data_IF_964068801311
#
_entry.id   IF_964068801311
#
_cell.length_a   1.000
_cell.length_b   1.000
_cell.length_c   1.000
_cell.angle_alpha   90.00
_cell.angle_beta   90.00
_cell.angle_gamma   90.00
#
_symmetry.space_group_name_H-M   'P 1'
#
loop_
_entity.id
_entity.type
_entity.pdbx_description
1 polymer ?
#
# COMPACT_ATOMS: atom_id res chain seq x y z
N UNK A 1 -31.98 -3.75 -16.97
CA UNK A 1 -31.56 -1.81 -17.05
C UNK A 1 -30.30 -2.01 -17.60
N UNK A 2 -30.37 -1.29 -18.58
CA UNK A 2 -28.84 -1.36 -19.14
C UNK A 2 -28.61 -0.13 -18.12
N UNK A 3 -27.03 -0.44 -17.18
CA UNK A 3 -26.21 0.31 -16.37
C UNK A 3 -24.99 0.62 -17.48
N UNK A 4 -24.57 2.10 -17.45
CA UNK A 4 -23.97 2.35 -18.47
C UNK A 4 -22.51 1.28 -17.65
N UNK A 5 -21.68 1.22 -18.75
CA UNK A 5 -20.23 0.60 -18.17
C UNK A 5 -19.71 1.52 -17.24
N UNK A 6 -18.78 1.06 -15.67
CA UNK A 6 -18.14 1.99 -15.20
C UNK A 6 -17.05 2.22 -16.56
N UNK A 7 -16.43 3.46 -15.80
CA UNK A 7 -15.44 3.95 -16.79
C UNK A 7 -13.78 3.28 -16.31
N UNK A 8 -13.73 2.59 -15.45
CA UNK A 8 -12.58 1.52 -15.69
C UNK A 8 -12.58 0.37 -16.32
N UNK A 9 -13.97 0.08 -17.29
CA UNK A 9 -14.20 -1.08 -18.32
C UNK A 9 -13.19 -0.87 -19.05
N UNK A 10 -13.63 0.37 -19.68
CA UNK A 10 -13.09 0.85 -21.03
C UNK A 10 -12.00 1.84 -21.01
N UNK A 11 -11.58 2.42 -19.87
CA UNK A 11 -10.46 3.80 -19.76
C UNK A 11 -9.22 2.91 -20.07
N UNK A 12 -8.30 4.05 -19.93
CA UNK A 12 -6.81 4.25 -20.28
C UNK A 12 -6.49 4.63 -18.90
N UNK A 13 -5.80 3.65 -18.11
CA UNK A 13 -5.16 4.41 -16.65
C UNK A 13 -3.36 4.56 -16.95
N UNK A 14 -2.98 5.72 -16.73
CA UNK A 14 -1.50 5.74 -17.52
C UNK A 14 -0.89 5.97 -16.06
N UNK A 15 0.58 5.46 -15.42
CA UNK A 15 1.15 5.47 -14.42
C UNK A 15 1.99 6.87 -14.41
N UNK A 16 1.84 7.06 -12.97
CA UNK A 16 3.18 8.41 -12.58
C UNK A 16 3.61 8.17 -11.71
N UNK A 17 4.99 8.11 -11.84
CA UNK A 17 5.98 8.05 -10.74
C UNK A 17 6.42 9.74 -10.20
N UNK A 18 5.47 9.81 -9.51
CA UNK A 18 6.01 11.76 -9.06
C UNK A 18 7.21 11.69 -8.96
N UNK A 19 8.34 11.27 -8.09
CA UNK A 19 9.61 11.54 -8.38
C UNK A 19 10.42 11.45 -9.69
N UNK A 20 9.81 10.75 -10.58
CA UNK A 20 10.66 11.16 -11.99
C UNK A 20 9.74 11.89 -13.01
N UNK A 21 8.30 12.34 -12.61
CA UNK A 21 8.41 13.20 -13.85
C UNK A 21 8.08 14.58 -13.83
N UNK A 22 7.94 15.60 -13.14
CA UNK A 22 8.27 16.26 -13.43
C UNK A 22 8.57 17.72 -12.15
N UNK A 23 9.92 17.94 -12.06
CA UNK A 23 9.96 18.59 -10.93
C UNK A 23 10.36 20.05 -11.11
N UNK A 24 9.48 20.97 -10.33
CA UNK A 24 8.72 21.98 -10.03
C UNK A 24 9.63 22.91 -9.40
N UNK A 25 10.62 22.47 -8.36
CA UNK A 25 11.60 23.24 -7.47
C UNK A 25 12.90 23.46 -7.92
N UNK A 26 13.55 22.69 -9.00
CA UNK A 26 14.45 22.62 -9.44
C UNK A 26 15.71 21.62 -8.21
N UNK A 27 14.74 20.68 -7.75
CA UNK A 27 15.31 19.42 -6.05
C UNK A 27 16.28 18.85 -7.14
N UNK A 28 15.59 18.30 -8.67
CA UNK A 28 16.05 17.28 -9.15
C UNK A 28 15.06 16.07 -8.78
N UNK A 29 14.09 16.37 -8.03
CA UNK A 29 12.86 15.22 -7.74
C UNK A 29 11.70 15.92 -7.82
N UNK A 30 10.62 14.67 -8.88
CA UNK A 30 9.42 15.44 -9.57
C UNK A 30 8.33 15.76 -8.08
N UNK A 31 7.33 16.33 -8.26
CA UNK A 31 6.50 17.05 -7.29
C UNK A 31 5.15 16.64 -8.04
N UNK A 32 3.61 16.66 -6.98
CA UNK A 32 2.72 16.83 -6.97
C UNK A 32 2.32 18.29 -8.04
N UNK A 33 2.76 19.24 -7.78
CA UNK A 33 2.71 20.56 -8.87
C UNK A 33 2.85 20.25 -10.25
N UNK A 34 4.18 19.30 -10.42
CA UNK A 34 4.92 18.73 -11.98
C UNK A 34 3.86 18.19 -12.67
N UNK A 35 3.15 17.08 -11.82
CA UNK A 35 2.07 16.26 -11.82
C UNK A 35 0.79 17.28 -13.02
N UNK A 36 0.62 17.98 -11.73
CA UNK A 36 -0.87 19.14 -12.18
C UNK A 36 -0.58 20.17 -13.29
N UNK A 37 0.86 20.53 -13.40
CA UNK A 37 1.08 21.68 -14.50
C UNK A 37 1.16 20.67 -15.97
N UNK A 38 1.39 18.90 -15.97
CA UNK A 38 1.38 18.08 -17.00
C UNK A 38 -0.11 17.77 -17.23
N UNK A 39 -1.17 18.52 -16.67
CA UNK A 39 -2.50 17.66 -17.13
C UNK A 39 -3.12 17.52 -18.42
N UNK A 40 -2.81 19.41 -18.73
CA UNK A 40 -3.26 19.47 -20.45
C UNK A 40 -2.79 18.40 -21.43
N UNK A 41 -1.24 18.07 -20.95
CA UNK A 41 -0.42 17.24 -22.18
C UNK A 41 -1.36 16.11 -22.03
N UNK A 42 -1.64 15.54 -20.73
CA UNK A 42 -2.38 13.63 -20.37
C UNK A 42 -3.28 13.81 -20.73
N UNK A 43 -4.16 15.21 -21.17
CA UNK A 43 -5.86 14.86 -21.40
C UNK A 43 -5.76 15.06 -23.10
N UNK A 44 -4.57 15.47 -23.96
CA UNK A 44 -4.26 15.45 -25.01
C UNK A 44 -3.67 14.12 -25.77
N UNK A 45 -3.35 13.64 -25.01
CA UNK A 45 -2.49 11.95 -24.89
C UNK A 45 -4.31 10.80 -24.98
N UNK A 46 -5.18 11.06 -24.54
CA UNK A 46 -6.29 10.63 -24.50
C UNK A 46 -6.18 9.23 -23.35
N UNK A 47 -6.00 10.14 -21.86
CA UNK A 47 -5.71 9.12 -21.10
C UNK A 47 -7.69 9.38 -19.74
N UNK A 48 -7.62 8.33 -19.56
CA UNK A 48 -9.13 8.48 -18.77
C UNK A 48 -8.67 8.91 -17.12
N UNK A 49 -7.53 8.23 -16.82
CA UNK A 49 -7.17 8.19 -15.50
C UNK A 49 -5.35 7.95 -15.29
N UNK A 50 -4.83 8.80 -14.08
CA UNK A 50 -3.55 9.18 -13.39
C UNK A 50 -3.80 7.78 -12.80
N UNK A 51 -2.98 6.86 -12.44
CA UNK A 51 -2.60 5.96 -11.31
C UNK A 51 -1.06 6.85 -10.54
N UNK A 52 -1.17 7.24 -9.77
CA UNK A 52 -0.08 8.01 -8.99
C UNK A 52 0.56 6.46 -8.39
N UNK A 53 2.05 6.38 -8.23
CA UNK A 53 2.36 5.51 -7.59
C UNK A 53 3.16 6.23 -5.72
N UNK A 54 3.66 5.32 -4.88
CA UNK A 54 3.06 5.95 -3.61
C UNK A 54 4.37 6.93 -3.53
N UNK A 55 3.25 7.79 -2.80
CA UNK A 55 3.87 9.60 -2.20
C UNK A 55 3.85 9.95 -1.02
N UNK A 56 3.27 9.18 -0.30
CA UNK A 56 3.00 9.00 1.19
C UNK A 56 4.50 9.45 2.28
N UNK A 57 4.10 9.46 2.99
CA UNK A 57 5.61 9.73 3.74
C UNK A 57 6.13 8.39 3.94
N UNK A 58 7.38 8.67 3.79
CA UNK A 58 7.87 6.72 3.26
C UNK A 58 10.07 6.72 3.12
N UNK A 59 10.27 5.84 4.18
CA UNK A 59 12.20 6.44 4.21
C UNK A 59 12.81 5.79 3.43
N UNK A 60 11.94 5.77 2.04
CA UNK A 60 12.68 5.59 0.66
C UNK A 60 13.69 4.23 0.75
N UNK A 61 13.27 3.74 1.34
CA UNK A 61 13.95 2.22 1.88
C UNK A 61 13.42 1.43 -0.13
N UNK A 62 12.28 1.26 -0.04
CA UNK A 62 11.43 0.53 -1.53
C UNK A 62 11.11 1.63 -2.26
N UNK A 63 11.23 3.08 -2.52
CA UNK A 63 11.13 3.71 -3.35
C UNK A 63 9.73 4.22 -3.23
N UNK A 64 9.14 4.61 -1.96
CA UNK A 64 7.92 4.97 -1.42
C UNK A 64 6.95 3.60 -1.62
N UNK A 65 7.25 2.37 -1.55
CA UNK A 65 6.57 1.49 -1.36
C UNK A 65 6.47 0.89 0.34
N UNK A 66 7.78 1.52 1.42
CA UNK A 66 7.63 1.25 2.26
C UNK A 66 6.91 2.40 3.52
N UNK A 67 5.91 2.51 3.29
CA UNK A 67 5.08 3.80 3.84
C UNK A 67 5.05 3.50 5.31
N UNK A 68 5.01 5.12 5.72
CA UNK A 68 5.44 5.47 7.46
C UNK A 68 4.23 6.09 7.87
N UNK A 69 3.54 6.81 6.62
CA UNK A 69 2.18 7.04 7.26
C UNK A 69 1.09 7.47 5.73
N UNK A 70 0.28 6.67 5.83
CA UNK A 70 -0.36 6.45 4.79
C UNK A 70 -1.44 7.96 4.34
N UNK A 71 -1.82 8.37 5.04
CA UNK A 71 -2.49 9.68 5.20
C UNK A 71 -2.02 11.33 5.67
N UNK A 72 -0.70 11.03 5.00
CA UNK A 72 -0.05 12.32 4.64
C UNK A 72 1.31 12.17 3.51
N UNK A 73 1.58 13.44 2.97
CA UNK A 73 2.45 13.27 1.69
C UNK A 73 3.99 13.60 2.12
N UNK A 74 4.96 13.02 1.64
CA UNK A 74 6.19 12.94 1.73
C UNK A 74 6.52 14.50 1.44
N UNK A 75 7.18 15.63 2.27
CA UNK A 75 7.21 17.00 2.26
C UNK A 75 8.35 17.02 0.29
N UNK A 76 8.68 15.88 0.05
CA UNK A 76 9.40 16.18 -1.14
C UNK A 76 8.41 15.84 -2.35
N UNK A 77 7.52 15.59 -2.20
CA UNK A 77 6.32 15.59 -3.56
C UNK A 77 5.59 16.49 -3.26
N UNK A 78 5.18 17.44 -2.55
CA UNK A 78 4.15 18.44 -1.91
C UNK A 78 3.35 18.39 -0.37
N UNK A 79 2.25 19.00 -0.63
CA UNK A 79 1.56 18.64 0.51
C UNK A 79 -0.33 18.69 0.58
N UNK A 80 -0.66 18.03 0.98
CA UNK A 80 -1.98 17.90 1.02
C UNK A 80 -2.77 19.26 0.14
N UNK A 81 -2.72 20.22 0.03
CA UNK A 81 -3.78 20.93 -0.67
C UNK A 81 -2.75 21.11 -2.32
N UNK A 82 -1.73 20.91 -2.44
CA UNK A 82 -1.20 20.41 -3.52
C UNK A 82 -1.95 19.19 -4.05
N UNK A 83 -1.93 18.29 -3.79
CA UNK A 83 -2.84 16.83 -3.84
C UNK A 83 -4.21 17.37 -4.18
N UNK A 84 -4.88 18.04 -3.00
CA UNK A 84 -6.37 18.44 -3.59
C UNK A 84 -6.62 19.24 -4.69
N UNK A 85 -5.53 20.58 -5.00
CA UNK A 85 -5.44 20.71 -6.57
C UNK A 85 -5.31 19.88 -7.38
N UNK A 86 -4.44 19.12 -7.11
CA UNK A 86 -4.23 18.18 -8.83
C UNK A 86 -5.53 17.62 -8.93
N UNK A 87 -5.95 17.10 -7.95
CA UNK A 87 -7.32 16.37 -7.76
C UNK A 87 -8.55 16.85 -8.37
N UNK A 88 -8.81 18.38 -8.19
CA UNK A 88 -9.80 19.35 -8.84
C UNK A 88 -9.48 19.39 -10.40
N UNK A 89 -7.78 19.89 -9.96
CA UNK A 89 -7.73 20.07 -11.91
C UNK A 89 -7.56 18.79 -12.45
N UNK A 90 -7.85 17.75 -12.42
CA UNK A 90 -7.43 16.59 -13.03
C UNK A 90 -8.85 16.47 -13.37
N UNK A 91 -10.15 16.85 -12.46
CA UNK A 91 -11.28 16.72 -12.72
C UNK A 91 -11.97 17.67 -13.22
N UNK A 92 -11.64 19.00 -13.59
CA UNK A 92 -11.55 19.57 -14.84
C UNK A 92 -11.86 19.55 -15.83
N UNK A 93 -10.71 18.25 -16.00
CA UNK A 93 -10.39 17.80 -17.98
C UNK A 93 -10.89 16.32 -17.49
N UNK A 94 -11.65 16.08 -16.82
CA UNK A 94 -12.44 14.29 -17.34
C UNK A 94 -11.38 13.33 -16.64
N UNK A 95 -10.21 14.03 -15.78
CA UNK A 95 -9.01 12.64 -15.41
C UNK A 95 -9.08 12.48 -14.18
N UNK A 96 -9.36 11.22 -14.45
CA UNK A 96 -9.32 10.83 -12.73
C UNK A 96 -8.43 10.55 -11.91
N UNK A 97 -8.31 10.48 -10.71
CA UNK A 97 -6.83 10.06 -10.03
C UNK A 97 -7.16 8.34 -9.34
N UNK A 98 -6.29 7.89 -9.15
CA UNK A 98 -5.85 6.26 -8.62
C UNK A 98 -4.59 6.45 -7.75
N UNK A 99 -5.25 5.54 -6.83
CA UNK A 99 -4.37 6.20 -5.89
C UNK A 99 -3.46 4.73 -5.79
N UNK A 100 -2.03 4.68 -5.41
CA UNK A 100 -1.44 2.93 -5.16
C UNK A 100 -1.31 2.73 -3.54
N UNK A 101 -2.01 1.95 -2.96
CA UNK A 101 -2.00 1.76 -2.08
C UNK A 101 -1.11 0.21 -1.38
N UNK A 102 -0.10 0.32 -0.63
CA UNK A 102 0.74 -0.31 -0.11
C UNK A 102 -0.17 -1.09 0.95
N UNK A 103 -0.82 -2.24 1.03
CA UNK A 103 -1.82 -3.03 2.23
C UNK A 103 -1.31 -4.25 2.72
N UNK A 104 -0.24 -4.50 1.90
CA UNK A 104 0.96 -5.83 2.70
C UNK A 104 0.86 -5.89 3.74
N UNK A 105 2.40 -4.81 3.85
CA UNK A 105 2.94 -4.57 5.01
C UNK A 105 2.92 -2.64 4.82
N UNK A 106 3.26 -2.43 6.17
CA UNK A 106 4.26 -1.32 6.07
C UNK A 106 5.48 -0.81 6.58
N UNK A 107 6.22 0.89 6.44
CA UNK A 107 7.50 0.95 7.20
C UNK A 107 7.61 0.18 8.50
N UNK A 108 8.55 -0.41 9.12
CA UNK A 108 9.23 -0.49 10.29
C UNK A 108 9.15 1.24 11.28
N UNK A 109 9.03 2.01 10.67
CA UNK A 109 9.19 3.78 10.96
C UNK A 109 7.18 3.97 11.15
N UNK A 110 6.52 2.93 10.54
CA UNK A 110 5.50 3.31 10.86
C UNK A 110 4.51 3.51 12.64
N UNK A 111 3.97 4.28 12.85
CA UNK A 111 3.36 4.20 14.23
C UNK A 111 3.05 2.92 14.36
N UNK A 112 2.37 2.27 13.69
CA UNK A 112 1.92 0.78 14.10
C UNK A 112 2.74 0.06 14.47
N UNK A 113 4.03 -0.20 13.56
CA UNK A 113 4.91 -1.03 14.34
C UNK A 113 5.63 -0.34 15.02
N UNK A 114 6.17 0.95 15.27
CA UNK A 114 6.83 1.34 16.70
C UNK A 114 5.97 1.21 17.75
N UNK A 115 4.92 1.15 17.68
CA UNK A 115 3.94 0.51 19.31
C UNK A 115 3.54 -0.63 19.42
N UNK A 116 3.71 -1.71 17.93
CA UNK A 116 3.56 -3.33 18.19
C UNK A 116 5.08 -3.71 18.67
N UNK A 117 5.84 -3.21 18.72
CA UNK A 117 7.54 -3.50 19.71
C UNK A 117 6.95 -3.33 20.96
N UNK A 118 6.32 -3.31 22.24
CA UNK A 118 5.66 -3.29 23.01
C UNK A 118 4.35 -4.40 22.99
N UNK A 119 5.18 -5.97 23.72
CA UNK A 119 4.34 -6.88 23.52
C UNK A 119 2.96 -6.44 24.57
N UNK A 120 2.48 -5.49 24.91
CA UNK A 120 0.69 -5.26 26.34
C UNK A 120 0.56 -4.13 24.97
N UNK A 121 1.17 -3.83 23.53
CA UNK A 121 0.60 -2.69 22.87
C UNK A 121 -0.85 -3.41 22.00
N UNK A 122 -1.94 -2.86 22.16
CA UNK A 122 -3.05 -3.08 20.57
C UNK A 122 -2.71 -3.45 19.72
N UNK A 123 -1.91 -2.72 19.41
CA UNK A 123 -1.10 -2.82 17.86
C UNK A 123 0.22 -4.03 17.76
N UNK A 124 -0.07 -4.59 18.75
CA UNK A 124 1.32 -6.43 19.06
C UNK A 124 0.77 -6.84 17.53
N UNK A 125 -0.85 -7.02 17.52
CA UNK A 125 -1.29 -8.04 16.57
C UNK A 125 -1.46 -7.66 14.94
N UNK A 126 -1.09 -6.29 15.01
CA UNK A 126 -1.59 -5.47 13.52
C UNK A 126 -0.13 -6.35 12.63
N UNK A 127 0.64 -7.07 13.35
CA UNK A 127 2.18 -7.61 12.44
C UNK A 127 1.93 -8.98 13.06
N UNK A 128 2.68 -9.57 12.20
CA UNK A 128 2.90 -10.88 12.31
C UNK A 128 4.22 -11.43 13.05
N UNK A 129 3.99 -12.02 13.75
CA UNK A 129 4.80 -11.88 15.30
C UNK A 129 5.47 -13.91 15.65
N UNK A 130 6.32 -14.03 15.52
CA UNK A 130 6.47 -15.69 16.18
C UNK A 130 7.88 -15.76 16.88
N UNK A 131 7.50 -16.48 17.96
CA UNK A 131 8.55 -16.39 19.27
C UNK A 131 10.03 -17.85 17.98
N UNK A 132 11.15 -17.23 18.66
CA UNK A 132 12.27 -17.36 18.59
C UNK A 132 13.88 -17.53 18.99
N UNK A 133 14.64 -18.19 18.65
CA UNK A 133 16.29 -17.67 19.36
C UNK A 133 16.70 -16.99 18.18
N UNK A 134 17.82 -16.39 18.30
CA UNK A 134 18.74 -15.42 17.14
C UNK A 134 19.12 -16.25 16.28
N UNK A 135 19.54 -17.79 16.05
CA UNK A 135 20.23 -18.47 15.39
C UNK A 135 18.59 -19.43 14.79
N UNK A 136 17.16 -19.51 15.43
CA UNK A 136 16.63 -20.35 14.98
C UNK A 136 15.49 -19.95 14.15
N UNK A 137 14.96 -19.77 12.56
CA UNK A 137 14.30 -19.43 12.12
C UNK A 137 12.56 -19.91 12.48
N UNK A 138 11.40 -19.20 12.80
CA UNK A 138 10.34 -19.80 12.88
C UNK A 138 10.00 -20.60 11.38
N UNK A 139 10.39 -20.44 10.06
CA UNK A 139 10.41 -21.26 9.25
C UNK A 139 11.35 -20.90 8.14
N UNK A 140 11.25 -21.41 6.73
CA UNK A 140 12.07 -21.72 5.46
C UNK A 140 12.13 -20.85 4.91
N UNK A 141 10.72 -19.89 5.13
CA UNK A 141 10.30 -18.88 4.01
C UNK A 141 11.13 -17.66 3.28
N UNK A 142 11.22 -17.21 2.28
CA UNK A 142 11.82 -16.23 2.11
C UNK A 142 11.72 -14.89 1.41
N UNK A 143 12.01 -14.10 1.33
CA UNK A 143 11.67 -12.64 1.24
C UNK A 143 11.84 -12.53 -0.54
N UNK A 144 11.01 -11.35 -1.21
CA UNK A 144 11.00 -11.42 -2.48
C UNK A 144 12.74 -10.86 -2.99
N UNK A 145 12.81 -10.41 -2.18
CA UNK A 145 14.18 -9.39 -1.91
C UNK A 145 15.59 -10.13 -1.94
N UNK A 146 15.26 -11.78 -1.47
CA UNK A 146 16.16 -12.71 -1.36
C UNK A 146 16.36 -12.48 0.22
N UNK A 147 17.41 -13.62 0.55
CA UNK A 147 17.11 -13.96 1.91
C UNK A 147 16.37 -14.60 2.96
N UNK A 148 16.06 -14.49 3.90
CA UNK A 148 15.02 -15.27 4.83
C UNK A 148 14.11 -13.79 5.02
N UNK A 149 13.11 -14.63 5.48
CA UNK A 149 11.90 -13.61 5.38
C UNK A 149 10.98 -12.70 6.97
N UNK A 150 12.33 -13.73 7.76
CA UNK A 150 11.99 -12.81 9.46
C UNK A 150 13.37 -12.34 10.06
N UNK A 151 13.13 -11.57 10.60
CA UNK A 151 13.29 -10.20 11.53
C UNK A 151 13.69 -10.42 12.64
N UNK A 152 14.86 -10.70 13.19
CA UNK A 152 15.07 -11.29 14.74
C UNK A 152 14.73 -9.86 15.55
N UNK A 153 14.32 -9.45 16.39
CA UNK A 153 13.93 -8.18 17.49
C UNK A 153 14.09 -8.37 18.90
N UNK A 154 15.65 -8.33 18.75
CA UNK A 154 16.48 -8.78 20.19
C UNK A 154 15.65 -8.30 21.47
N UNK A 155 14.82 -7.49 21.93
CA UNK A 155 13.86 -6.72 22.89
C UNK A 155 12.80 -7.24 23.55
N UNK A 156 12.36 -7.61 22.14
CA UNK A 156 11.11 -8.52 22.27
C UNK A 156 11.32 -10.01 21.92
N UNK A 157 12.54 -10.44 21.70
CA UNK A 157 12.71 -12.11 21.94
C UNK A 157 12.16 -12.66 20.64
N UNK A 158 11.89 -12.23 19.50
CA UNK A 158 10.42 -12.46 18.34
C UNK A 158 11.12 -12.00 17.56
N UNK A 159 10.58 -13.13 16.11
CA UNK A 159 10.85 -12.21 14.99
C UNK A 159 9.44 -11.77 14.20
N UNK A 160 9.68 -10.66 13.65
CA UNK A 160 8.71 -10.52 12.73
C UNK A 160 8.50 -10.93 11.19
N UNK A 161 7.59 -10.86 10.31
CA UNK A 161 7.57 -11.47 9.29
C UNK A 161 8.02 -10.53 8.33
N UNK A 162 8.32 -10.45 7.34
CA UNK A 162 8.30 -9.50 5.79
C UNK A 162 9.05 -10.31 4.74
N UNK A 163 8.06 -9.89 3.83
CA UNK A 163 8.47 -10.60 2.20
C UNK A 163 9.15 -9.36 1.57
N UNK A 164 9.48 -8.97 1.74
CA UNK A 164 10.13 -7.75 1.14
C UNK A 164 11.41 -7.07 1.59
N UNK A 165 11.81 -5.91 1.73
CA UNK A 165 12.91 -5.44 2.85
C UNK A 165 12.62 -5.85 4.13
N UNK A 166 13.67 -6.04 5.28
CA UNK A 166 13.51 -5.81 6.90
C UNK A 166 12.87 -4.94 7.24
N UNK A 167 13.14 -4.13 6.46
CA UNK A 167 12.30 -2.49 6.59
C UNK A 167 10.65 -2.39 6.38
N UNK A 168 10.23 -3.35 5.72
CA UNK A 168 8.72 -3.63 5.57
C UNK A 168 7.70 -4.81 5.95
N UNK A 169 7.45 -4.63 7.38
CA UNK A 169 7.00 -5.42 8.07
C UNK A 169 5.15 -5.98 7.72
N UNK A 170 5.55 -6.84 7.24
CA UNK A 170 4.07 -7.94 6.89
C UNK A 170 2.66 -7.71 8.52
N UNK A 171 1.48 -6.80 7.34
CA UNK A 171 0.42 -6.74 8.49
C UNK A 171 -0.37 -8.30 8.23
N UNK A 172 -0.72 -8.33 9.79
CA UNK A 172 -1.71 -9.10 9.79
C UNK A 172 -3.37 -9.00 9.93
N UNK A 173 -3.41 -9.51 8.37
CA UNK A 173 -4.69 -9.23 8.23
C UNK A 173 -5.59 -10.36 8.66
N UNK A 174 -5.28 -11.44 9.15
CA UNK A 174 -6.53 -11.97 10.14
C UNK A 174 -7.16 -11.14 11.20
N UNK A 175 -6.07 -10.35 11.69
CA UNK A 175 -6.90 -9.01 12.51
C UNK A 175 -7.56 -8.51 11.90
N UNK A 176 -9.40 -8.25 12.72
CA UNK A 176 -9.82 -7.43 12.03
C UNK A 176 -9.63 -5.78 12.41
N UNK A 177 -8.84 -5.80 13.25
CA UNK A 177 -8.28 -4.13 13.67
C UNK A 177 -7.28 -3.50 12.62
N UNK A 178 -6.84 -4.72 12.24
CA UNK A 178 -6.22 -4.04 10.91
C UNK A 178 -6.97 -3.66 9.68
N UNK A 179 -7.61 -4.66 9.43
CA UNK A 179 -8.68 -4.21 7.98
C UNK A 179 -9.80 -2.58 8.67
N UNK A 180 -9.40 -2.82 9.48
CA UNK A 180 -10.42 -1.69 10.10
C UNK A 180 -10.02 -0.29 10.21
N UNK A 181 -8.23 -0.41 10.16
CA UNK A 181 -7.49 0.95 9.76
C UNK A 181 -7.24 1.14 8.32
N UNK A 182 -7.11 -0.20 8.10
CA UNK A 182 -6.58 0.20 6.39
C UNK A 182 -8.31 0.63 5.93
N UNK A 183 -9.48 0.34 6.18
CA UNK A 183 -10.36 1.13 5.22
C UNK A 183 -10.54 2.61 5.86
N UNK A 184 -10.41 2.99 6.82
CA UNK A 184 -10.19 4.30 6.95
C UNK A 184 -9.20 5.03 5.92
N UNK A 185 -8.17 4.73 6.01
CA UNK A 185 -7.15 5.00 5.14
C UNK A 185 -7.54 5.38 3.70
N UNK A 186 -8.58 4.63 2.93
CA UNK A 186 -9.51 4.46 1.72
C UNK A 186 -10.46 5.62 1.44
N UNK A 187 -11.09 4.94 3.12
CA UNK A 187 -12.36 6.62 3.32
C UNK A 187 -11.53 7.92 3.24
N UNK A 188 -10.14 8.13 4.07
CA UNK A 188 -9.39 9.33 3.88
C UNK A 188 -9.35 10.16 2.53
N UNK A 189 -8.39 8.79 1.70
CA UNK A 189 -8.22 9.35 0.57
C UNK A 189 -9.48 9.86 -0.65
N UNK A 190 -10.35 8.71 -0.35
CA UNK A 190 -11.91 8.87 -1.14
C UNK A 190 -12.59 10.11 -0.39
N UNK A 191 -12.54 10.59 0.57
CA UNK A 191 -13.19 12.27 1.16
C UNK A 191 -12.60 13.30 0.40
N UNK A 192 -11.29 12.99 0.14
CA UNK A 192 -10.47 13.97 -1.07
C UNK A 192 -10.82 13.85 -2.81
N UNK A 193 -11.98 12.97 -3.19
CA UNK A 193 -11.63 12.91 -4.84
C UNK A 193 -11.29 11.62 -5.16
N UNK A 194 -10.54 11.07 -4.37
CA UNK A 194 -9.94 10.10 -5.46
C UNK A 194 -10.94 8.90 -5.94
N UNK A 195 -10.63 8.51 -7.35
CA UNK A 195 -11.94 7.61 -7.75
C UNK A 195 -11.17 6.54 -7.74
N UNK A 196 -10.55 6.00 -7.37
CA UNK A 196 -9.94 4.76 -7.86
C UNK A 196 -8.52 4.27 -6.78
N UNK A 197 -8.34 2.73 -6.64
CA UNK A 197 -7.24 2.40 -5.74
C UNK A 197 -6.55 1.41 -6.51
N UNK A 198 -5.34 0.98 -6.36
CA UNK A 198 -4.25 0.85 -7.14
C UNK A 198 -3.93 -0.83 -5.63
N UNK A 199 -4.05 -1.70 -5.59
CA UNK A 199 -4.23 -2.19 -4.50
C UNK A 199 -2.81 -3.09 -4.97
N UNK A 200 -1.49 -2.77 -4.22
CA UNK A 200 -0.61 -3.33 -5.00
C UNK A 200 0.27 -4.53 -4.08
N UNK A 201 0.52 -5.64 -4.39
CA UNK A 201 0.40 -7.07 -4.05
C UNK A 201 -0.25 -7.21 -3.14
N UNK A 202 -1.43 -7.55 -3.48
CA UNK A 202 -3.09 -7.42 -2.70
C UNK A 202 -3.02 -9.31 -2.62
N UNK A 203 -2.13 -9.94 -3.67
CA UNK A 203 -2.57 -11.49 -3.36
C UNK A 203 -1.59 -12.17 -1.73
N UNK A 204 -0.73 -11.12 -1.59
CA UNK A 204 -0.10 -11.87 -0.19
C UNK A 204 -0.60 -11.31 0.78
N UNK A 205 -1.56 -10.79 0.87
CA UNK A 205 -2.46 -10.72 2.09
C UNK A 205 -3.18 -11.61 3.19
N UNK A 206 -3.51 -12.79 2.17
CA UNK A 206 -3.65 -13.67 3.06
C UNK A 206 -2.83 -15.04 2.77
N UNK A 207 -2.24 -15.14 4.24
CA UNK A 207 -1.00 -16.39 4.48
C UNK A 207 -1.68 -17.46 5.13
N UNK A 208 -0.99 -18.63 4.79
CA UNK A 208 -0.90 -20.18 5.77
C UNK A 208 -0.69 -19.82 7.53
N UNK A 209 -1.40 -19.70 8.12
CA UNK A 209 -1.54 -19.32 9.73
C UNK A 209 -1.11 -20.82 10.63
N UNK A 210 -0.62 -21.44 10.25
CA UNK A 210 0.06 -22.26 10.84
C UNK A 210 1.85 -21.77 10.35
N UNK A 211 2.42 -21.18 9.32
CA UNK A 211 3.15 -20.94 8.98
C UNK A 211 4.43 -21.82 8.57
N UNK A 212 4.00 -23.25 7.85
CA UNK A 212 4.77 -24.33 7.90
C UNK A 212 6.07 -24.34 7.41
N UNK A 213 6.73 -25.13 6.93
CA UNK A 213 8.21 -25.17 6.48
C UNK A 213 7.87 -25.30 4.76
N UNK A 214 8.10 -25.17 4.16
CA UNK A 214 8.47 -25.23 2.52
C UNK A 214 9.04 -26.31 1.82
N UNK A 215 9.02 -27.50 2.05
CA UNK A 215 9.68 -28.88 1.63
C UNK A 215 9.84 -28.75 0.09
N UNK A 216 9.44 -27.93 -0.73
CA UNK A 216 9.26 -28.04 -1.71
C UNK A 216 10.13 -26.81 -3.30
N UNK A 217 9.83 -25.09 -1.86
CA UNK A 217 9.91 -24.38 -2.07
C UNK A 217 11.09 -23.48 -1.23
N UNK A 218 10.14 -22.02 -1.54
CA UNK A 218 11.07 -20.67 -0.85
C UNK A 218 9.55 -20.19 -0.48
N UNK A 219 8.28 -20.81 0.60
CA UNK A 219 7.56 -20.61 0.92
C UNK A 219 6.00 -19.53 0.15
N UNK A 220 6.40 -19.42 -0.80
CA UNK A 220 5.51 -18.55 -1.91
C UNK A 220 4.17 -19.31 -1.98
N UNK A 221 4.05 -20.56 -1.89
CA UNK A 221 2.75 -21.39 -2.22
C UNK A 221 1.57 -20.63 -0.81
N UNK A 222 2.29 -20.74 0.45
CA UNK A 222 1.92 -20.35 1.50
C UNK A 222 1.31 -19.46 1.82
N UNK A 223 2.43 -18.14 1.10
CA UNK A 223 1.70 -16.44 1.28
C UNK A 223 1.10 -15.74 0.17
N UNK A 224 1.02 -16.85 -1.14
CA UNK A 224 0.49 -15.95 -2.49
C UNK A 224 -1.07 -16.94 -2.82
N UNK A 225 -1.93 -15.79 -2.97
CA UNK A 225 -3.41 -16.03 -3.50
C UNK A 225 -3.90 -16.87 -2.12
N UNK A 226 -3.50 -16.99 -0.44
CA UNK A 226 -4.26 -17.42 0.60
C UNK A 226 -5.71 -17.52 0.35
N UNK A 227 -5.98 -18.63 1.13
CA UNK A 227 -7.37 -19.04 0.84
C UNK A 227 -8.45 -17.69 1.31
N UNK A 228 -7.81 -16.78 2.02
CA UNK A 228 -9.07 -15.48 2.80
C UNK A 228 -9.20 -14.54 1.91
N UNK A 229 -8.44 -14.34 0.89
CA UNK A 229 -8.19 -13.22 0.18
C UNK A 229 -9.41 -12.80 -0.44
N UNK A 230 -10.18 -13.30 -1.15
CA UNK A 230 -11.35 -12.79 -1.81
C UNK A 230 -12.14 -12.70 -0.51
N UNK A 231 -12.36 -13.20 0.85
CA UNK A 231 -13.08 -12.64 2.16
C UNK A 231 -13.16 -11.53 2.60
N UNK A 232 -11.28 -10.84 2.11
CA UNK A 232 -11.28 -9.41 2.75
C UNK A 232 -11.26 -8.71 1.68
N UNK A 233 -11.26 -9.11 0.19
CA UNK A 233 -11.56 -7.77 -0.72
C UNK A 233 -12.96 -7.96 -1.11
N UNK A 234 -13.85 -8.63 -0.83
CA UNK A 234 -15.45 -8.61 -0.42
C UNK A 234 -15.61 -8.08 0.32
N UNK A 235 -15.00 -7.93 2.16
CA UNK A 235 -15.44 -6.82 2.75
C UNK A 235 -15.01 -5.52 2.55
N UNK A 236 -13.69 -5.45 1.50
CA UNK A 236 -13.40 -3.55 1.62
C UNK A 236 -14.18 -3.36 0.89
N UNK A 237 -14.51 -4.39 -0.45
CA UNK A 237 -15.07 -3.76 -1.36
C UNK A 237 -16.83 -3.26 -1.38
N UNK A 238 -17.88 -4.04 -0.47
CA UNK A 238 -18.75 -4.18 0.51
C UNK A 238 -19.14 -2.82 1.49
N UNK A 239 -17.98 -2.87 2.27
CA UNK A 239 -18.08 -1.71 3.60
C UNK A 239 -17.18 -0.32 2.85
N UNK A 240 -16.07 -0.03 1.88
CA UNK A 240 -15.71 1.28 0.98
C UNK A 240 -15.63 1.57 -0.43
N UNK A 241 -15.09 0.43 -0.85
CA UNK A 241 -15.62 0.73 -2.50
C UNK A 241 -16.64 0.84 -3.20
N UNK A 242 -17.62 0.12 -3.43
CA UNK A 242 -18.96 -0.01 -3.69
C UNK A 242 -19.98 1.15 -3.06
N UNK A 243 -19.66 1.06 -1.92
CA UNK A 243 -20.18 2.91 -1.05
C UNK A 243 -19.87 4.04 -2.02
N UNK A 244 -18.63 4.39 -1.88
CA UNK A 244 -18.18 5.38 -2.70
C UNK A 244 -17.69 5.32 -4.03
N UNK A 245 -18.22 4.37 -4.97
CA UNK A 245 -18.02 4.20 -6.53
C UNK A 245 -16.61 4.18 -6.61
N UNK A 246 -15.76 3.70 -5.87
CA UNK A 246 -13.98 3.54 -6.24
C UNK A 246 -13.84 2.21 -6.78
N UNK A 247 -13.27 2.70 -8.03
CA UNK A 247 -12.24 1.75 -8.56
C UNK A 247 -11.32 0.55 -7.86
#
# INVERSE_FOLDING_TARGET
MNTLPHWWQNGVIYQIYPKSFQDTTGSGTGDLRGVTQRLDYLKTLGIDAIWLTPFYISPQVDNGYDVANYTAIDPTYGTLDDFDELVARAHERDIRIVLDMVFNHTSTQHAWFRESLDKASPYRQFYIWRDGTPDTLPNNWRSKFGGNAWRWHAESEQYYLHLFAPEQADLNWENPAVRAELKKVCEFWADRGVDGLRLDVINLISKDQDFPDDTLGDGRRFYTDGPRIHEYLQEMSRDVFTPRNLM
#
